data_IF_439175120986
#
_entry.id   IF_439175120986
#
_cell.length_a   1.000
_cell.length_b   1.000
_cell.length_c   1.000
_cell.angle_alpha   90.00
_cell.angle_beta   90.00
_cell.angle_gamma   90.00
#
_symmetry.space_group_name_H-M   'P 1'
#
loop_
_entity.id
_entity.type
_entity.pdbx_description
1 polymer ?
#
# COMPACT_ATOMS: atom_id res chain seq x y z
N UNK A 1 53.90 -1.96 -4.58
CA UNK A 1 52.89 -2.40 -5.52
C UNK A 1 52.25 -3.28 -5.08
N UNK A 2 52.55 -4.40 -4.36
CA UNK A 2 51.83 -5.75 -3.62
C UNK A 2 51.05 -5.58 -2.72
N UNK A 3 51.46 -4.01 -1.97
CA UNK A 3 50.24 -3.67 -1.04
C UNK A 3 49.19 -2.36 -1.45
N UNK A 4 49.33 -2.50 -2.86
CA UNK A 4 48.41 -1.10 -2.62
C UNK A 4 46.87 -2.26 -3.90
N UNK A 5 47.36 -3.29 -4.35
CA UNK A 5 46.37 -4.20 -4.88
C UNK A 5 45.40 -4.87 -3.91
N UNK A 6 45.57 -4.88 -2.56
CA UNK A 6 45.09 -5.88 -1.48
C UNK A 6 44.16 -5.12 -0.83
N UNK A 7 44.36 -3.53 -0.77
CA UNK A 7 43.80 -2.41 -0.68
C UNK A 7 42.44 -2.43 -1.13
N UNK A 8 42.72 -2.46 -2.52
CA UNK A 8 42.06 -1.77 -3.49
C UNK A 8 40.81 -3.02 -3.62
N UNK A 9 41.39 -4.49 -3.01
CA UNK A 9 40.19 -5.78 -3.06
C UNK A 9 39.31 -5.52 -1.99
N UNK A 10 39.98 -5.07 -0.78
CA UNK A 10 39.22 -4.51 0.74
C UNK A 10 37.95 -3.86 0.40
N UNK A 11 38.62 -2.92 -0.71
CA UNK A 11 37.36 -1.38 -0.41
C UNK A 11 35.70 -1.94 -1.47
N UNK A 12 36.48 -2.65 -2.41
CA UNK A 12 34.94 -3.03 -3.46
C UNK A 12 34.29 -4.55 -2.59
N UNK A 13 34.67 -4.78 -1.42
CA UNK A 13 33.06 -5.37 -0.42
C UNK A 13 32.31 -4.69 0.11
N UNK A 14 32.95 -3.62 0.39
CA UNK A 14 31.68 -2.82 1.15
C UNK A 14 31.08 -1.82 0.80
N UNK A 15 30.43 -2.12 -1.17
CA UNK A 15 29.32 -1.17 -1.02
C UNK A 15 28.48 -2.17 -1.61
N UNK A 16 28.10 -3.43 -0.94
CA UNK A 16 26.82 -4.12 -0.93
C UNK A 16 25.87 -3.08 -0.32
N UNK A 17 25.06 -2.26 -0.97
CA UNK A 17 24.02 -1.23 -0.16
C UNK A 17 22.82 -2.32 -0.32
N UNK A 18 22.37 -3.13 0.76
CA UNK A 18 20.71 -3.48 0.34
C UNK A 18 20.24 -2.45 0.53
N UNK A 19 20.02 -2.23 -0.52
CA UNK A 19 18.66 -1.29 -1.00
C UNK A 19 17.33 -2.13 -0.31
N UNK A 20 17.18 -1.58 1.16
CA UNK A 20 15.82 -2.39 1.42
C UNK A 20 14.43 -2.07 0.70
N UNK A 21 14.28 -2.66 -0.13
CA UNK A 21 13.26 -2.28 -0.91
C UNK A 21 11.81 -2.28 -0.47
N UNK A 22 11.73 -1.02 0.12
CA UNK A 22 10.09 -1.09 0.98
C UNK A 22 9.17 -0.97 0.66
N UNK A 23 8.25 -1.79 0.50
CA UNK A 23 7.19 -2.23 0.26
C UNK A 23 6.08 -1.13 -0.19
N UNK A 24 5.29 -0.46 -1.18
CA UNK A 24 4.55 0.13 -1.62
C UNK A 24 3.46 -0.05 -0.64
N UNK A 25 2.73 1.33 0.61
CA UNK A 25 2.09 0.91 1.20
C UNK A 25 0.63 0.66 1.15
N UNK A 26 -0.22 -0.17 1.23
CA UNK A 26 -1.37 -0.66 0.93
C UNK A 26 -2.57 0.69 1.00
N UNK A 27 -3.11 1.23 0.70
CA UNK A 27 -4.61 2.12 1.21
C UNK A 27 -5.63 1.42 0.93
N UNK A 28 -6.24 1.09 2.17
CA UNK A 28 -7.53 0.68 2.46
C UNK A 28 -8.73 1.62 2.83
N UNK A 29 -9.79 1.75 2.40
CA UNK A 29 -10.75 2.84 2.35
C UNK A 29 -11.61 2.10 2.85
N UNK A 30 -12.56 2.65 4.17
CA UNK A 30 -13.47 2.40 4.63
C UNK A 30 -14.50 3.45 5.30
N UNK A 31 -15.55 2.78 6.22
CA UNK A 31 -16.91 3.87 6.62
C UNK A 31 -16.27 5.06 7.52
N UNK A 32 -15.12 4.82 8.23
CA UNK A 32 -14.93 5.69 9.40
C UNK A 32 -15.15 5.12 10.71
N UNK A 33 -14.59 5.60 11.91
CA UNK A 33 -15.19 5.59 13.39
C UNK A 33 -14.96 4.17 13.58
N UNK A 34 -15.92 3.69 14.70
CA UNK A 34 -15.93 2.31 14.87
C UNK A 34 -15.63 1.33 13.72
N UNK A 35 -16.65 1.30 13.00
CA UNK A 35 -16.54 0.59 11.60
C UNK A 35 -14.71 0.12 11.40
N UNK A 36 -13.94 1.08 10.85
CA UNK A 36 -12.45 1.09 10.70
C UNK A 36 -12.13 0.38 11.56
N UNK A 37 -11.60 0.90 12.64
CA UNK A 37 -10.65 0.44 13.80
C UNK A 37 -11.98 -1.27 14.14
N UNK A 38 -13.09 -1.74 13.95
CA UNK A 38 -13.23 -3.20 13.92
C UNK A 38 -12.30 -3.97 13.03
N UNK A 39 -12.09 -3.40 11.62
CA UNK A 39 -11.79 -4.05 10.99
C UNK A 39 -10.05 -3.74 11.15
N UNK A 40 -9.41 -2.82 11.68
CA UNK A 40 -8.07 -2.69 11.68
C UNK A 40 -7.51 -3.85 12.43
N UNK A 41 -8.45 -3.72 13.97
CA UNK A 41 -8.43 -4.68 14.86
C UNK A 41 -8.40 -6.51 14.10
N UNK A 42 -9.23 -6.72 13.80
CA UNK A 42 -10.07 -8.06 13.11
C UNK A 42 -8.89 -8.76 12.35
N UNK A 43 -8.70 -7.71 11.36
CA UNK A 43 -8.08 -8.32 9.94
C UNK A 43 -6.99 -7.46 9.47
N UNK A 44 -6.80 -6.16 9.81
CA UNK A 44 -5.83 -5.71 8.98
C UNK A 44 -4.88 -5.50 9.38
N UNK A 45 -4.70 -5.13 11.09
CA UNK A 45 -2.82 -5.30 11.53
C UNK A 45 -2.73 -6.46 11.83
N UNK A 46 -3.28 -7.50 11.79
CA UNK A 46 -2.90 -9.29 11.89
C UNK A 46 -1.88 -9.54 10.43
N UNK A 47 -3.08 -9.05 9.20
CA UNK A 47 -2.32 -9.36 7.91
C UNK A 47 -1.06 -8.38 7.27
N UNK A 48 -1.16 -7.09 7.89
CA UNK A 48 -0.13 -6.47 8.08
C UNK A 48 1.52 -7.08 8.48
N UNK A 49 0.83 -7.36 9.75
CA UNK A 49 1.81 -8.07 10.66
C UNK A 49 2.61 -9.33 9.72
N UNK A 50 1.76 -9.69 9.59
CA UNK A 50 1.74 -11.46 8.96
C UNK A 50 2.90 -11.28 7.18
N UNK A 51 2.35 -10.55 6.75
CA UNK A 51 2.80 -9.74 5.27
C UNK A 51 3.82 -9.03 5.33
N UNK A 52 4.81 -8.60 6.91
CA UNK A 52 5.56 -7.32 6.53
C UNK A 52 5.16 -6.22 5.86
N UNK A 53 3.66 -5.95 5.42
CA UNK A 53 3.51 -4.57 4.87
C UNK A 53 2.69 -3.49 5.68
N UNK A 54 2.86 -1.86 5.25
CA UNK A 54 1.81 -1.10 5.61
C UNK A 54 0.46 -0.61 5.35
N UNK A 55 -0.17 -0.36 6.10
CA UNK A 55 -1.58 -0.70 5.52
C UNK A 55 -2.14 1.15 6.28
N UNK A 56 -2.65 1.83 4.59
CA UNK A 56 -2.79 3.14 5.02
C UNK A 56 -4.33 3.19 5.08
N UNK A 57 -4.81 3.60 6.24
CA UNK A 57 -6.44 3.71 6.45
C UNK A 57 -7.32 5.01 5.57
N UNK A 58 -7.85 5.16 4.85
CA UNK A 58 -8.53 6.54 4.58
C UNK A 58 -10.18 6.24 5.29
N UNK A 59 -10.81 6.74 5.65
CA UNK A 59 -12.10 6.81 5.50
C UNK A 59 -12.93 7.80 4.40
N UNK A 60 -14.21 7.45 3.95
CA UNK A 60 -14.63 8.07 3.32
C UNK A 60 -16.88 7.91 3.25
N UNK A 61 -16.81 8.01 2.88
CA UNK A 61 -18.76 8.34 3.13
C UNK A 61 -19.44 7.65 1.96
N UNK A 62 -18.47 7.32 1.16
CA UNK A 62 -19.24 5.85 0.27
C UNK A 62 -19.83 5.98 -0.64
N UNK A 63 -20.34 5.42 -1.74
CA UNK A 63 -20.60 5.64 -3.41
C UNK A 63 -19.42 5.99 -4.03
N UNK A 64 -19.74 6.07 -5.39
CA UNK A 64 -18.64 5.90 -6.36
C UNK A 64 -17.89 7.22 -6.66
N UNK A 65 -18.79 8.36 -6.54
CA UNK A 65 -18.25 9.61 -7.12
C UNK A 65 -16.47 9.60 -6.82
N UNK A 66 -15.97 9.55 -5.69
CA UNK A 66 -14.31 9.72 -5.71
C UNK A 66 -13.54 8.70 -6.34
N UNK A 67 -14.23 7.34 -6.76
CA UNK A 67 -13.42 6.51 -7.58
C UNK A 67 -13.72 6.84 -8.67
N UNK A 68 -14.75 7.27 -9.36
CA UNK A 68 -14.79 8.39 -10.66
C UNK A 68 -13.50 9.14 -10.96
N UNK A 69 -13.35 10.31 -9.63
CA UNK A 69 -12.74 11.01 -9.99
C UNK A 69 -11.41 11.19 -10.09
N UNK A 70 -10.90 9.92 -9.24
CA UNK A 70 -9.47 9.48 -9.48
C UNK A 70 -9.25 8.60 -11.00
N UNK A 71 -10.15 8.05 -11.01
CA UNK A 71 -9.98 7.35 -12.32
C UNK A 71 -10.28 8.07 -13.65
N UNK A 72 -10.88 9.26 -13.79
CA UNK A 72 -10.90 10.17 -14.57
C UNK A 72 -9.25 10.58 -14.54
N UNK A 73 -9.24 11.02 -13.86
CA UNK A 73 -7.82 12.05 -13.51
C UNK A 73 -6.77 11.15 -13.94
N UNK A 74 -6.40 9.86 -13.75
CA UNK A 74 -5.84 8.90 -14.16
C UNK A 74 -4.99 9.20 -12.88
N UNK A 75 -5.29 9.42 -11.99
CA UNK A 75 -4.62 9.62 -10.13
C UNK A 75 -5.37 8.34 -9.61
N UNK A 76 -4.63 7.07 -9.50
CA UNK A 76 -5.25 5.84 -8.72
C UNK A 76 -4.87 6.22 -7.19
N UNK A 77 -5.22 6.45 -6.03
CA UNK A 77 -4.66 6.37 -4.88
C UNK A 77 -4.86 5.22 -3.71
N UNK A 78 -6.04 5.06 -4.20
CA UNK A 78 -7.03 4.13 -3.51
C UNK A 78 -6.87 2.27 -4.22
N UNK A 79 -6.55 1.37 -3.31
CA UNK A 79 -5.84 -0.19 -3.35
C UNK A 79 -7.17 -1.00 -3.33
N UNK A 80 -8.17 -0.68 -1.76
CA UNK A 80 -9.02 -1.70 -1.76
C UNK A 80 -9.77 -0.74 -0.89
N UNK A 81 -11.33 -0.71 -1.25
CA UNK A 81 -12.26 0.17 -1.16
C UNK A 81 -13.60 -1.15 -0.69
N UNK A 82 -13.93 -0.73 0.61
CA UNK A 82 -15.09 -1.21 1.30
C UNK A 82 -16.29 -0.39 0.91
N UNK A 83 -17.33 -1.14 -0.03
CA UNK A 83 -18.92 -0.72 -0.64
C UNK A 83 -19.61 -1.42 -0.70
N UNK A 84 -20.65 -0.63 -0.78
CA UNK A 84 -22.52 -1.89 -0.85
C UNK A 84 -22.07 -1.87 -1.94
N UNK A 85 -22.74 -3.70 -1.88
CA UNK A 85 -23.01 -4.58 -2.82
C UNK A 85 -23.21 -4.18 -4.38
N UNK A 86 -24.42 -2.83 -4.00
CA UNK A 86 -25.05 -2.04 -5.31
C UNK A 86 -23.75 -1.44 -6.10
N UNK A 87 -23.17 -0.72 -5.27
CA UNK A 87 -21.81 0.42 -5.79
C UNK A 87 -20.75 -0.44 -6.67
N UNK A 88 -20.63 -1.99 -6.35
CA UNK A 88 -19.52 -2.93 -6.62
C UNK A 88 -20.35 -3.48 -8.16
N UNK A 89 -21.98 -3.57 -8.34
CA UNK A 89 -22.43 -4.04 -9.24
C UNK A 89 -22.49 -2.48 -10.40
N UNK A 90 -22.33 -1.29 -9.81
CA UNK A 90 -22.60 0.05 -10.77
C UNK A 90 -21.52 0.25 -10.86
N UNK A 91 -20.37 -0.12 -9.95
CA UNK A 91 -19.20 0.40 -11.00
C UNK A 91 -18.24 -0.20 -11.58
N UNK A 92 -19.04 -1.58 -11.59
CA UNK A 92 -18.38 -2.62 -12.84
C UNK A 92 -18.94 -2.58 -14.01
N UNK A 93 -20.46 -1.75 -14.19
CA UNK A 93 -21.38 -2.14 -15.43
C UNK A 93 -20.40 -0.28 -16.11
N UNK A 94 -20.00 0.52 -15.13
CA UNK A 94 -19.38 1.85 -15.34
C UNK A 94 -18.07 1.66 -15.90
N UNK A 95 -17.28 0.87 -15.64
CA UNK A 95 -15.81 0.34 -15.66
C UNK A 95 -15.22 1.19 -15.20
#
# INVERSE_FOLDING_TARGET
>A
MKKLSKVLLAISFVLSLTTSAFATPVTAVSWGGAYTESQKLGYGDPTAKKLGIEINWVDYSGGLSEIKAQKEAGAITWDIIDVFAMDTINGCDEG
#
